data_IF_214822492843
#
_entry.id   IF_214822492843
#
_cell.length_a   1.000
_cell.length_b   1.000
_cell.length_c   1.000
_cell.angle_alpha   90.00
_cell.angle_beta   90.00
_cell.angle_gamma   90.00
#
_symmetry.space_group_name_H-M   'P 1'
#
loop_
_entity.id
_entity.type
_entity.pdbx_description
1 polymer ?
#
# COMPACT_ATOMS: atom_id res chain seq x y z
N UNK A 1 3.39 17.43 53.36
CA UNK A 1 4.35 17.82 51.89
C UNK A 1 4.88 16.35 51.27
N UNK A 2 4.35 15.69 50.08
CA UNK A 2 4.88 14.91 49.93
C UNK A 2 6.13 15.34 49.35
N UNK A 3 7.59 14.33 49.52
CA UNK A 3 8.57 14.70 48.37
C UNK A 3 8.47 15.22 47.02
N UNK A 4 9.48 15.97 46.51
CA UNK A 4 8.70 16.36 44.58
C UNK A 4 9.90 15.14 44.51
N UNK A 5 8.79 14.34 43.59
CA UNK A 5 9.12 13.46 42.29
C UNK A 5 10.79 13.66 42.01
N UNK A 6 11.50 12.88 41.31
CA UNK A 6 12.66 13.59 41.36
C UNK A 6 12.73 13.45 39.47
N UNK A 7 12.66 14.95 38.97
CA UNK A 7 12.08 15.21 37.73
C UNK A 7 14.09 14.52 37.42
N UNK A 8 14.12 13.46 36.52
CA UNK A 8 15.60 13.32 35.74
C UNK A 8 15.51 14.30 34.73
N UNK A 9 17.19 15.38 34.60
CA UNK A 9 17.69 16.33 34.01
C UNK A 9 17.43 15.53 32.52
N UNK A 10 16.25 15.52 31.80
CA UNK A 10 15.88 14.70 30.62
C UNK A 10 15.15 16.67 29.87
N UNK A 11 16.18 16.99 28.57
CA UNK A 11 16.31 18.06 28.50
C UNK A 11 15.61 17.96 26.79
N UNK A 12 14.34 17.78 26.93
CA UNK A 12 13.52 17.99 25.73
C UNK A 12 13.65 18.85 24.65
N UNK A 13 12.69 18.82 23.54
CA UNK A 13 12.32 19.88 22.52
C UNK A 13 11.70 20.96 23.29
N UNK A 14 11.78 22.17 22.74
CA UNK A 14 11.13 23.25 23.12
C UNK A 14 9.05 22.54 22.69
N UNK A 15 8.84 22.42 21.26
CA UNK A 15 7.78 21.90 21.00
C UNK A 15 7.19 20.39 21.68
N UNK A 16 8.14 19.35 22.43
CA UNK A 16 7.69 18.22 22.80
C UNK A 16 7.53 18.49 24.44
N UNK A 17 8.09 19.63 24.63
CA UNK A 17 7.77 20.12 26.36
C UNK A 17 6.53 20.92 26.13
N UNK A 18 6.15 21.85 25.38
CA UNK A 18 4.57 22.20 25.14
C UNK A 18 3.99 20.76 24.62
N UNK A 19 3.66 19.83 24.44
CA UNK A 19 3.05 18.67 24.14
C UNK A 19 3.07 18.30 25.27
N UNK A 20 4.04 18.23 26.24
CA UNK A 20 4.04 17.35 27.61
C UNK A 20 2.91 18.26 28.57
N UNK A 21 3.41 19.71 28.71
CA UNK A 21 2.35 20.73 29.49
C UNK A 21 0.94 20.60 29.09
N UNK A 22 0.69 20.63 28.02
CA UNK A 22 -0.40 21.20 27.50
C UNK A 22 -1.49 19.45 27.53
N UNK A 23 -2.62 19.69 28.34
CA UNK A 23 -3.93 18.57 28.01
C UNK A 23 -4.84 18.69 27.01
N UNK A 24 -5.05 18.07 25.84
CA UNK A 24 -6.07 17.95 25.00
C UNK A 24 -7.21 17.80 26.05
N UNK A 25 -8.11 18.33 25.69
CA UNK A 25 -9.65 18.13 25.91
C UNK A 25 -10.37 16.73 25.45
N UNK A 26 -10.57 16.08 26.43
CA UNK A 26 -10.77 14.67 26.73
C UNK A 26 -12.44 14.53 26.46
N UNK A 27 -12.41 14.54 24.79
CA UNK A 27 -13.81 14.31 24.43
C UNK A 27 -14.24 12.90 24.21
N UNK A 28 -14.64 12.30 25.28
CA UNK A 28 -14.74 10.55 24.96
C UNK A 28 -15.76 10.34 24.25
N UNK A 29 -16.03 11.19 23.87
CA UNK A 29 -17.36 10.62 22.94
C UNK A 29 -16.75 10.32 21.14
N UNK A 30 -15.72 11.90 21.11
CA UNK A 30 -15.05 11.74 19.79
C UNK A 30 -14.13 11.05 19.90
N UNK A 31 -13.68 10.30 20.88
CA UNK A 31 -12.38 9.42 20.99
C UNK A 31 -13.21 7.86 20.73
N UNK A 32 -14.59 7.79 21.23
CA UNK A 32 -15.16 6.66 20.96
C UNK A 32 -15.45 6.11 19.75
N UNK A 33 -15.50 7.42 18.67
CA UNK A 33 -15.88 7.30 17.68
C UNK A 33 -15.01 6.95 16.59
N UNK A 34 -13.95 7.62 16.70
CA UNK A 34 -12.35 7.24 16.47
C UNK A 34 -12.27 5.85 16.54
N UNK A 35 -12.27 5.09 17.34
CA UNK A 35 -11.83 3.86 18.35
C UNK A 35 -12.81 2.99 17.27
N UNK A 36 -13.88 2.97 17.16
CA UNK A 36 -14.95 2.07 16.42
C UNK A 36 -14.39 2.34 15.03
N UNK A 37 -14.17 3.34 14.24
CA UNK A 37 -13.65 3.77 13.03
C UNK A 37 -12.84 3.41 12.66
N UNK A 38 -11.61 3.38 13.08
CA UNK A 38 -10.61 2.87 12.96
C UNK A 38 -10.50 1.52 13.75
N UNK A 39 -11.28 0.57 14.50
CA UNK A 39 -10.71 -0.75 14.70
C UNK A 39 -12.00 -1.35 13.77
N UNK A 40 -13.07 -0.48 12.76
CA UNK A 40 -13.18 -1.27 11.42
C UNK A 40 -12.71 -0.94 10.35
N UNK A 41 -12.14 -0.08 10.04
CA UNK A 41 -10.42 -0.06 8.96
C UNK A 41 -9.46 -1.07 9.21
N UNK A 42 -9.49 -0.95 10.47
CA UNK A 42 -8.26 -2.33 11.07
C UNK A 42 -8.59 -4.02 10.84
N UNK A 43 -9.63 -4.16 11.13
CA UNK A 43 -10.75 -5.15 10.87
C UNK A 43 -10.79 -5.38 9.42
N UNK A 44 -11.42 -4.52 8.25
CA UNK A 44 -11.49 -4.53 7.35
C UNK A 44 -10.05 -4.96 6.09
N UNK A 45 -9.03 -3.42 6.50
CA UNK A 45 -7.71 -3.86 6.09
C UNK A 45 -7.20 -5.32 6.66
N UNK A 46 -7.50 -5.77 8.01
CA UNK A 46 -6.57 -7.24 7.99
C UNK A 46 -7.46 -8.08 7.26
N UNK A 47 -8.71 -8.23 6.70
CA UNK A 47 -9.15 -8.90 6.10
C UNK A 47 -9.50 -9.39 4.38
N UNK A 48 -9.26 -7.95 4.44
CA UNK A 48 -9.06 -7.80 2.72
C UNK A 48 -7.35 -7.90 2.54
N UNK A 49 -6.22 -7.33 3.27
CA UNK A 49 -4.82 -7.35 2.64
C UNK A 49 -4.63 -9.33 2.64
N UNK A 50 -5.14 -9.67 3.51
CA UNK A 50 -4.82 -11.35 4.14
C UNK A 50 -5.48 -12.01 2.98
N UNK A 51 -6.68 -11.82 2.57
CA UNK A 51 -7.10 -12.41 1.51
C UNK A 51 -6.59 -12.48 -0.10
N UNK A 52 -5.83 -11.09 -0.47
CA UNK A 52 -4.99 -10.31 -1.05
C UNK A 52 -3.66 -11.69 -1.23
N UNK A 53 -3.28 -11.14 0.17
CA UNK A 53 -1.99 -11.82 0.49
C UNK A 53 -1.85 -13.68 -0.10
N UNK A 54 -3.29 -14.58 0.66
CA UNK A 54 -3.44 -15.78 0.20
C UNK A 54 -4.05 -16.02 -1.36
N UNK A 55 -4.66 -15.31 -1.98
CA UNK A 55 -4.87 -15.60 -3.26
C UNK A 55 -4.21 -14.93 -4.41
N UNK A 56 -2.83 -14.20 -4.12
CA UNK A 56 -2.21 -14.19 -5.30
C UNK A 56 -1.07 -14.16 -4.95
N UNK A 57 -0.66 -14.87 -3.73
CA UNK A 57 0.46 -15.35 -3.21
C UNK A 57 0.46 -17.18 -3.44
N UNK A 58 -0.95 -17.65 -3.48
CA UNK A 58 -1.08 -19.24 -3.74
C UNK A 58 -1.60 -19.75 -4.74
N UNK A 59 -2.54 -18.36 -5.16
CA UNK A 59 -3.48 -19.27 -6.44
C UNK A 59 -3.28 -18.49 -7.72
N UNK A 60 -2.71 -17.81 -7.63
CA UNK A 60 -2.43 -16.76 -9.08
C UNK A 60 -1.08 -17.04 -9.40
N UNK A 61 -0.92 -17.59 -11.07
CA UNK A 61 0.17 -17.43 -11.53
C UNK A 61 1.33 -16.78 -11.02
N UNK A 62 2.87 -16.73 -11.04
CA UNK A 62 3.78 -15.23 -10.53
C UNK A 62 3.76 -14.97 -11.81
N UNK A 63 3.11 -13.73 -12.18
CA UNK A 63 3.60 -12.71 -12.78
C UNK A 63 4.36 -11.52 -12.24
N UNK A 64 5.33 -10.48 -12.94
CA UNK A 64 5.01 -8.94 -12.58
C UNK A 64 3.93 -8.42 -11.50
N UNK A 65 3.21 -8.49 -12.26
CA UNK A 65 1.93 -7.60 -11.35
C UNK A 65 1.05 -8.63 -10.16
N UNK A 66 1.78 -9.46 -9.93
CA UNK A 66 1.56 -10.01 -9.17
C UNK A 66 2.48 -9.83 -7.52
N UNK A 67 3.53 -9.82 -8.22
CA UNK A 67 4.65 -9.43 -7.00
C UNK A 67 4.30 -8.52 -7.11
N UNK A 68 3.82 -7.04 -7.39
CA UNK A 68 3.93 -5.57 -7.22
C UNK A 68 2.71 -5.54 -6.02
N UNK A 69 1.65 -6.51 -6.31
CA UNK A 69 0.57 -6.78 -4.95
C UNK A 69 0.33 -7.59 -4.28
N UNK A 70 0.97 -8.42 -4.12
CA UNK A 70 1.71 -9.07 -2.69
C UNK A 70 2.65 -8.17 -1.98
N UNK A 71 3.58 -7.16 -2.65
CA UNK A 71 4.60 -6.47 -1.71
C UNK A 71 3.71 -5.23 -1.00
N UNK A 72 2.33 -5.12 -1.62
CA UNK A 72 1.54 -3.62 -1.42
C UNK A 72 0.38 -4.15 -0.33
N UNK A 73 0.37 -5.60 -0.84
CA UNK A 73 -0.59 -5.72 0.70
C UNK A 73 0.17 -6.51 1.42
N UNK A 74 1.46 -6.56 1.57
CA UNK A 74 2.25 -7.20 2.94
C UNK A 74 2.46 -5.85 3.68
N UNK A 75 2.88 -4.58 3.29
CA UNK A 75 2.92 -3.46 3.89
C UNK A 75 1.54 -3.01 4.42
N UNK A 76 0.51 -2.92 3.37
CA UNK A 76 -0.50 -2.70 3.89
C UNK A 76 -1.38 -3.57 5.04
N UNK A 77 -1.08 -4.94 4.98
CA UNK A 77 -1.79 -5.74 6.11
C UNK A 77 -0.67 -5.39 7.56
N UNK A 78 0.66 -5.55 7.54
CA UNK A 78 1.73 -4.92 8.63
C UNK A 78 0.86 -3.83 9.68
N UNK A 79 0.06 -2.45 8.69
CA UNK A 79 0.06 -1.14 8.67
C UNK A 79 -0.98 -1.66 9.65
N UNK A 80 -2.28 -2.42 8.92
CA UNK A 80 -3.56 -2.88 9.75
C UNK A 80 -3.83 -3.55 10.48
N UNK A 81 -2.67 -4.66 10.68
CA UNK A 81 -2.36 -5.16 12.49
C UNK A 81 -1.93 -4.80 13.33
N UNK A 82 -1.22 -3.48 12.96
CA UNK A 82 -0.49 -2.56 14.08
C UNK A 82 -1.89 -1.62 14.65
N UNK A 83 -2.59 -1.42 13.76
CA UNK A 83 -3.48 -0.27 13.96
C UNK A 83 -4.51 0.19 15.34
N UNK A 84 -4.54 -1.31 15.81
CA UNK A 84 -5.52 -1.76 16.90
C UNK A 84 -5.04 -1.64 18.36
N UNK A 85 -2.98 -1.25 18.22
CA UNK A 85 -2.47 -0.63 19.08
C UNK A 85 -2.73 1.21 19.37
N UNK A 86 -2.81 1.76 18.60
CA UNK A 86 -3.68 2.96 18.15
C UNK A 86 -4.66 3.07 18.66
N UNK A 87 -5.59 2.42 18.53
CA UNK A 87 -7.18 2.37 19.03
C UNK A 87 -7.10 2.11 20.41
N UNK A 88 -5.92 1.76 21.14
CA UNK A 88 -6.17 1.37 22.58
C UNK A 88 -5.80 3.23 23.46
N UNK A 89 -4.51 3.57 22.19
CA UNK A 89 -4.40 4.93 22.82
C UNK A 89 -5.53 5.93 22.75
N UNK A 90 -6.09 5.93 21.57
CA UNK A 90 -7.50 6.14 21.81
C UNK A 90 -8.36 6.49 22.86
N UNK A 91 -8.62 4.58 23.34
CA UNK A 91 -9.21 4.57 23.84
C UNK A 91 -9.14 4.56 25.44
N UNK A 92 -7.90 4.89 25.60
CA UNK A 92 -7.09 5.30 26.70
C UNK A 92 -6.92 6.69 27.25
N UNK A 93 -7.97 7.76 26.15
CA UNK A 93 -7.80 9.11 26.19
C UNK A 93 -6.33 9.80 25.92
N UNK A 94 -6.11 9.17 24.58
CA UNK A 94 -4.53 9.47 24.30
C UNK A 94 -3.42 9.31 25.24
N UNK A 95 -3.52 8.10 25.92
CA UNK A 95 -2.79 7.64 26.83
C UNK A 95 -2.13 6.45 25.97
N UNK A 96 -0.27 6.22 26.33
CA UNK A 96 0.26 5.14 25.73
C UNK A 96 0.71 4.31 26.77
N UNK A 97 -0.14 2.85 27.28
CA UNK A 97 0.36 2.27 28.40
C UNK A 97 0.54 0.72 27.79
N UNK A 98 1.26 0.88 26.82
CA UNK A 98 1.33 -0.92 25.94
C UNK A 98 2.75 -0.73 26.00
N UNK A 99 3.52 -0.01 27.03
CA UNK A 99 5.42 0.51 26.84
C UNK A 99 5.88 0.57 25.85
N UNK A 100 7.63 0.45 25.79
CA UNK A 100 8.05 1.42 24.50
C UNK A 100 8.50 0.69 23.41
N UNK A 101 8.48 -0.82 23.71
CA UNK A 101 8.57 -1.77 22.58
C UNK A 101 7.02 -1.20 21.42
N UNK A 102 5.85 -1.19 22.07
CA UNK A 102 5.11 -1.52 21.21
C UNK A 102 4.54 0.05 20.77
N UNK A 103 5.19 0.81 21.18
CA UNK A 103 5.39 2.70 20.53
C UNK A 103 6.23 2.64 19.44
N UNK A 104 7.34 1.95 19.61
CA UNK A 104 8.39 1.97 18.51
C UNK A 104 7.96 1.43 17.26
N UNK A 105 7.61 -0.07 17.70
CA UNK A 105 7.37 -1.15 16.82
C UNK A 105 5.58 -0.40 15.77
N UNK A 106 4.65 0.03 16.38
CA UNK A 106 3.78 0.47 16.26
C UNK A 106 3.75 1.78 14.94
N UNK A 107 4.82 2.97 15.73
CA UNK A 107 5.50 4.40 14.81
C UNK A 107 5.84 3.55 13.56
N UNK A 108 7.43 2.46 14.01
CA UNK A 108 7.80 2.20 12.68
C UNK A 108 7.21 1.66 11.82
N UNK A 109 6.44 0.47 11.66
CA UNK A 109 5.30 0.04 10.95
C UNK A 109 4.71 1.25 9.92
N UNK A 110 3.65 2.00 10.46
CA UNK A 110 3.33 2.72 10.39
C UNK A 110 4.07 4.01 9.11
N UNK A 111 5.83 4.43 8.98
CA UNK A 111 6.53 4.95 8.49
C UNK A 111 6.97 4.25 7.53
N UNK A 112 7.03 2.79 7.80
CA UNK A 112 8.00 1.60 6.82
C UNK A 112 6.94 1.30 5.62
N UNK A 113 5.53 1.45 6.13
CA UNK A 113 4.39 1.51 5.20
C UNK A 113 4.23 2.63 4.37
N UNK A 114 3.92 4.20 4.83
CA UNK A 114 3.71 5.03 4.03
C UNK A 114 5.37 5.17 2.68
N UNK A 115 6.54 4.59 3.30
CA UNK A 115 7.08 4.35 2.23
C UNK A 115 7.46 3.72 1.60
N UNK A 116 7.37 2.43 1.92
CA UNK A 116 6.90 0.83 0.93
C UNK A 116 5.46 1.22 -0.35
N UNK A 117 4.55 1.75 0.52
CA UNK A 117 3.47 1.86 -0.77
C UNK A 117 3.35 2.88 -1.42
N UNK A 118 4.20 4.28 -1.11
CA UNK A 118 4.20 4.80 -1.78
C UNK A 118 5.43 4.65 -3.14
N UNK A 119 6.36 4.19 -2.84
CA UNK A 119 7.19 3.65 -3.88
C UNK A 119 6.72 2.47 -4.73
N UNK A 120 5.47 1.36 -4.32
CA UNK A 120 5.04 0.58 -5.23
C UNK A 120 4.45 1.21 -5.76
N UNK A 121 3.38 2.11 -5.28
CA UNK A 121 2.47 3.14 -6.23
C UNK A 121 3.04 3.84 -7.08
N UNK A 122 4.49 4.35 -6.74
CA UNK A 122 5.26 4.84 -8.09
C UNK A 122 5.26 3.88 -9.03
N UNK A 123 6.52 2.94 -8.83
CA UNK A 123 6.81 1.78 -9.67
C UNK A 123 5.92 1.29 -10.30
N UNK A 124 4.58 0.53 -10.00
CA UNK A 124 3.35 0.35 -10.82
C UNK A 124 2.88 1.16 -11.92
N UNK A 125 2.85 2.54 -11.55
CA UNK A 125 2.34 3.83 -12.20
C UNK A 125 3.21 3.29 -13.82
N UNK A 126 4.83 3.34 -13.16
CA UNK A 126 5.90 3.60 -14.05
C UNK A 126 5.52 2.15 -14.74
N UNK A 127 5.77 0.85 -15.09
CA UNK A 127 5.69 -0.19 -14.92
C UNK A 127 4.22 0.16 -16.02
N UNK A 128 3.38 0.22 -15.56
CA UNK A 128 1.98 0.22 -16.59
C UNK A 128 2.47 1.38 -17.74
N UNK A 129 3.09 2.37 -17.62
CA UNK A 129 3.41 3.45 -18.71
C UNK A 129 4.31 2.81 -19.49
N UNK A 130 5.28 2.20 -19.06
CA UNK A 130 6.66 1.49 -19.85
C UNK A 130 6.21 0.14 -20.82
N UNK A 131 4.97 -0.39 -20.09
CA UNK A 131 4.17 -1.69 -21.01
C UNK A 131 3.40 -0.43 -22.73
N UNK A 132 2.99 0.43 -21.94
CA UNK A 132 2.32 0.96 -23.25
C UNK A 132 3.72 1.58 -24.24
N UNK A 133 5.04 2.43 -23.53
CA UNK A 133 5.72 3.43 -24.20
C UNK A 133 6.77 2.52 -24.91
N UNK A 134 6.98 1.26 -24.06
CA UNK A 134 8.39 0.66 -24.75
C UNK A 134 7.77 -1.17 -24.74
N UNK A 135 6.77 -1.30 -25.59
CA UNK A 135 6.34 -2.86 -25.67
C UNK A 135 7.48 -3.90 -25.51
N UNK A 136 8.57 -3.16 -26.95
CA UNK A 136 9.54 -4.45 -27.31
C UNK A 136 10.31 -4.42 -25.78
N UNK A 137 11.03 -3.33 -25.09
CA UNK A 137 11.80 -3.84 -24.35
C UNK A 137 11.09 -4.49 -23.00
N UNK A 138 9.47 -4.06 -22.62
CA UNK A 138 8.99 -4.43 -21.92
C UNK A 138 9.21 -5.99 -21.94
N UNK A 139 8.56 -6.66 -23.43
CA UNK A 139 8.67 -8.18 -23.36
C UNK A 139 9.73 -8.63 -23.03
N UNK A 140 11.18 -7.96 -23.21
CA UNK A 140 12.35 -8.62 -23.34
C UNK A 140 12.89 -8.27 -21.67
N UNK A 141 13.05 -7.38 -20.78
CA UNK A 141 12.99 -6.81 -19.68
C UNK A 141 12.12 -6.99 -18.45
N UNK A 142 11.03 -7.09 -18.81
CA UNK A 142 10.12 -7.16 -17.75
C UNK A 142 10.14 -8.42 -17.44
N UNK A 143 11.12 -9.12 -16.37
CA UNK A 143 10.77 -10.41 -15.26
C UNK A 143 10.54 -10.22 -13.94
N UNK A 144 9.74 -11.66 -13.90
CA UNK A 144 9.51 -11.37 -12.01
C UNK A 144 10.82 -11.68 -11.15
N UNK A 145 11.94 -11.99 -11.58
CA UNK A 145 12.84 -11.87 -10.81
C UNK A 145 13.31 -10.14 -10.63
N UNK A 146 13.28 -9.31 -11.99
CA UNK A 146 13.61 -8.06 -11.96
C UNK A 146 12.25 -7.47 -10.73
N UNK A 147 11.29 -7.98 -10.98
CA UNK A 147 10.26 -7.38 -10.28
C UNK A 147 10.22 -7.41 -8.55
N UNK A 148 10.89 -8.26 -8.33
CA UNK A 148 11.46 -9.00 -6.70
C UNK A 148 12.24 -8.85 -6.43
N UNK A 149 13.20 -7.92 -7.31
CA UNK A 149 14.35 -7.17 -6.95
C UNK A 149 14.66 -5.70 -6.62
N UNK A 150 13.34 -4.89 -7.63
CA UNK A 150 12.75 -3.78 -7.12
C UNK A 150 12.16 -3.65 -6.17
N UNK A 151 11.57 -5.04 -5.84
CA UNK A 151 10.54 -4.78 -4.37
C UNK A 151 11.91 -4.98 -2.84
N UNK A 152 12.70 -5.62 -3.21
CA UNK A 152 13.68 -5.83 -2.21
C UNK A 152 14.58 -4.26 -1.78
N UNK A 153 14.85 -3.79 -2.91
CA UNK A 153 15.14 -2.38 -2.65
C UNK A 153 14.68 -1.09 -2.33
N UNK A 154 13.05 -1.11 -2.52
CA UNK A 154 12.26 -0.60 -2.07
C UNK A 154 11.99 -0.88 -0.17
N UNK A 155 12.06 -1.96 -0.12
CA UNK A 155 11.51 -2.47 1.32
C UNK A 155 13.12 -1.85 2.04
N UNK A 156 14.21 -1.98 1.76
CA UNK A 156 15.51 -1.57 2.26
C UNK A 156 15.96 0.01 2.16
N UNK A 157 15.18 0.54 1.15
CA UNK A 157 15.04 2.24 1.19
C UNK A 157 14.22 2.40 1.97
N UNK A 158 13.26 2.09 2.36
CA UNK A 158 11.54 2.48 3.15
C UNK A 158 11.79 1.94 4.62
N UNK A 159 13.08 1.17 4.71
CA UNK A 159 13.43 0.59 6.36
C UNK A 159 14.40 1.84 6.28
N UNK A 160 15.77 1.83 5.50
CA UNK A 160 16.24 2.97 5.88
C UNK A 160 16.29 4.74 5.94
N UNK A 161 14.75 4.67 5.86
CA UNK A 161 14.49 5.96 5.59
C UNK A 161 13.31 5.94 6.91
N UNK A 162 12.71 5.01 7.33
CA UNK A 162 11.98 4.82 8.41
C UNK A 162 12.81 4.48 9.78
N UNK A 163 13.73 4.20 9.37
CA UNK A 163 15.04 4.11 10.95
C UNK A 163 14.81 5.22 12.00
N UNK A 164 15.11 6.35 11.53
CA UNK A 164 15.15 7.81 11.97
C UNK A 164 13.87 7.79 12.97
N UNK A 165 12.66 7.19 12.81
CA UNK A 165 11.22 7.35 13.38
C UNK A 165 11.46 6.07 14.64
N UNK A 166 11.99 5.10 13.85
CA UNK A 166 12.25 4.34 15.37
C UNK A 166 13.17 4.81 16.35
N UNK A 167 14.20 5.12 15.92
CA UNK A 167 15.44 5.52 16.84
C UNK A 167 14.84 6.56 17.68
N UNK A 168 14.16 7.97 17.22
CA UNK A 168 13.87 8.82 18.17
C UNK A 168 12.45 8.83 18.47
N UNK A 169 12.26 7.40 18.94
CA UNK A 169 10.82 7.44 19.34
C UNK A 169 10.70 7.05 20.84
N UNK A 170 10.07 7.64 21.59
CA UNK A 170 9.68 7.27 23.13
C UNK A 170 8.30 7.56 23.69
N UNK A 171 8.56 7.04 24.85
CA UNK A 171 7.38 7.20 25.59
C UNK A 171 7.53 8.00 27.11
N UNK A 172 6.94 9.25 26.82
CA UNK A 172 7.22 10.25 27.70
C UNK A 172 6.09 10.97 28.67
N UNK A 173 6.37 10.66 30.20
CA UNK A 173 5.40 10.82 31.00
C UNK A 173 4.77 12.74 30.69
N UNK A 174 3.55 12.62 30.78
CA UNK A 174 3.31 14.41 30.86
C UNK A 174 2.42 14.96 31.89
N UNK A 175 2.41 16.25 32.11
CA UNK A 175 2.25 16.87 33.42
C UNK A 175 0.86 16.40 34.23
N UNK A 176 -0.28 15.63 33.23
CA UNK A 176 -1.27 15.45 33.96
C UNK A 176 -1.60 13.51 33.96
N UNK A 177 -0.41 12.86 33.90
CA UNK A 177 -0.37 11.74 34.41
C UNK A 177 -0.22 10.47 33.38
N UNK A 178 -0.42 11.36 32.08
CA UNK A 178 -0.46 10.30 31.11
C UNK A 178 0.79 9.90 30.34
N UNK A 179 0.80 8.98 29.15
CA UNK A 179 1.53 8.86 28.37
C UNK A 179 1.60 9.37 26.99
N UNK A 180 2.69 9.92 26.29
CA UNK A 180 2.76 10.59 24.93
C UNK A 180 3.93 9.63 24.11
N UNK A 181 3.49 8.78 23.51
CA UNK A 181 3.91 7.97 22.21
C UNK A 181 4.72 8.69 21.26
N UNK A 182 6.04 9.43 21.21
CA UNK A 182 5.91 10.40 20.35
C UNK A 182 7.71 10.12 20.10
N UNK A 183 7.87 11.56 19.23
CA UNK A 183 9.28 11.52 18.32
C UNK A 183 10.21 12.97 19.45
N UNK A 184 10.87 12.20 20.51
CA UNK A 184 12.25 12.84 21.36
C UNK A 184 13.43 13.34 20.42
N UNK A 185 13.19 13.94 19.62
CA UNK A 185 14.50 14.56 18.98
C UNK A 185 15.92 15.13 20.03
N UNK A 186 15.37 15.39 21.28
CA UNK A 186 16.70 15.02 22.42
C UNK A 186 17.61 14.11 22.63
N UNK A 187 16.50 13.30 22.15
CA UNK A 187 17.80 11.70 22.28
C UNK A 187 18.80 11.65 21.48
N UNK A 188 20.10 11.23 21.89
CA UNK A 188 21.25 11.40 20.91
C UNK A 188 21.88 12.76 21.00
N UNK A 189 22.08 13.71 21.86
CA UNK A 189 22.35 15.16 21.75
C UNK A 189 23.92 14.94 20.94
N UNK A 190 24.07 16.02 20.00
CA UNK A 190 25.42 16.15 19.16
C UNK A 190 26.22 17.22 20.07
N UNK A 191 27.32 17.48 19.99
CA UNK A 191 28.13 18.48 20.52
C UNK A 191 27.27 20.39 20.15
N UNK A 192 26.64 20.07 18.98
CA UNK A 192 26.12 21.43 18.19
C UNK A 192 24.79 22.11 19.41
N UNK A 193 24.52 21.22 20.73
CA UNK A 193 23.12 22.15 21.18
C UNK A 193 21.91 21.52 21.33
N UNK A 194 21.23 21.32 22.13
CA UNK A 194 20.13 20.57 22.13
C UNK A 194 18.76 21.69 21.03
N UNK A 195 19.00 22.88 20.72
CA UNK A 195 17.67 22.99 20.16
C UNK A 195 18.35 23.15 18.86
N UNK A 196 19.03 23.43 18.51
CA UNK A 196 19.67 23.15 17.35
C UNK A 196 19.17 21.53 16.72
N UNK A 197 19.74 20.66 17.25
CA UNK A 197 19.49 19.12 16.95
C UNK A 197 18.11 19.14 17.13
N UNK A 198 17.52 19.55 17.72
CA UNK A 198 15.83 19.43 17.61
C UNK A 198 15.00 19.69 16.44
N UNK A 199 15.45 21.56 16.27
CA UNK A 199 15.37 22.17 15.27
C UNK A 199 15.80 20.91 13.75
N UNK A 200 17.20 20.61 13.82
CA UNK A 200 17.51 20.06 12.70
C UNK A 200 16.49 18.81 12.21
N UNK A 201 16.95 18.05 13.37
CA UNK A 201 15.55 16.68 13.44
C UNK A 201 14.68 17.02 12.86
N UNK A 202 13.70 17.78 13.57
CA UNK A 202 11.67 17.95 13.47
C UNK A 202 11.89 18.52 12.16
N UNK A 203 13.12 19.68 11.23
CA UNK A 203 12.72 19.76 10.00
C UNK A 203 13.28 19.24 8.69
N UNK A 204 14.42 18.02 9.38
CA UNK A 204 14.68 17.25 8.01
C UNK A 204 13.72 15.77 7.98
N UNK A 205 13.49 15.86 9.12
CA UNK A 205 12.30 13.90 9.28
C UNK A 205 11.10 14.96 8.22
N UNK A 206 10.83 16.23 8.98
CA UNK A 206 9.20 16.61 7.95
C UNK A 206 9.58 16.85 6.60
N UNK A 207 10.32 17.63 5.88
CA UNK A 207 10.84 17.88 4.91
C UNK A 207 11.12 16.22 4.07
N UNK A 208 11.87 15.28 4.55
CA UNK A 208 12.16 14.40 3.75
C UNK A 208 11.20 13.36 3.82
N UNK A 209 10.00 13.12 4.88
CA UNK A 209 9.02 12.23 4.54
C UNK A 209 7.91 13.01 3.49
N UNK A 210 7.58 13.99 3.33
CA UNK A 210 7.06 14.83 2.71
C UNK A 210 7.21 15.21 0.76
N UNK A 211 9.08 15.18 0.76
CA UNK A 211 9.31 14.81 -0.46
C UNK A 211 9.59 13.54 -0.97
N UNK A 212 9.93 12.97 -0.07
CA UNK A 212 10.60 10.98 -0.74
C UNK A 212 9.59 10.30 -0.27
N UNK A 213 8.71 10.47 0.78
CA UNK A 213 6.82 9.45 0.64
C UNK A 213 5.73 10.10 -0.29
N UNK A 214 6.36 10.94 0.06
CA UNK A 214 4.75 11.82 -0.99
C UNK A 214 4.73 13.00 -2.28
N UNK A 215 5.55 13.84 -2.33
CA UNK A 215 5.72 14.79 -3.72
C UNK A 215 6.54 13.89 -4.62
N UNK A 216 7.30 13.14 -4.55
CA UNK A 216 8.21 13.08 -6.02
C UNK A 216 7.71 11.19 -6.06
N UNK A 217 7.00 10.08 -4.93
CA UNK A 217 6.16 9.13 -5.70
C UNK A 217 4.59 9.93 -6.63
N UNK A 218 3.87 10.72 -6.08
CA UNK A 218 2.70 11.74 -6.74
C UNK A 218 3.49 11.67 -8.12
N UNK A 219 4.98 13.15 -8.38
CA UNK A 219 4.98 13.48 -9.37
C UNK A 219 5.56 12.00 -10.61
N UNK A 220 6.24 11.16 -10.26
CA UNK A 220 6.19 9.70 -10.52
C UNK A 220 5.00 9.30 -11.25
N UNK A 221 3.98 9.33 -10.43
CA UNK A 221 2.70 8.99 -10.59
C UNK A 221 1.82 9.47 -11.62
N UNK A 222 1.85 11.01 -11.31
CA UNK A 222 1.25 11.71 -12.49
C UNK A 222 2.05 12.05 -14.03
N UNK A 223 3.49 12.13 -13.82
CA UNK A 223 4.62 11.93 -14.72
C UNK A 223 4.19 10.83 -16.02
N UNK A 224 4.26 9.19 -15.18
CA UNK A 224 3.73 8.38 -15.66
C UNK A 224 2.70 8.06 -16.89
N UNK A 225 1.59 8.63 -15.88
CA UNK A 225 -0.11 8.68 -16.50
C UNK A 225 -0.23 9.37 -17.56
N UNK A 226 0.53 10.63 -17.19
CA UNK A 226 0.38 11.89 -18.44
C UNK A 226 1.32 11.29 -19.48
N UNK A 227 2.76 10.16 -19.23
CA UNK A 227 2.82 9.62 -20.56
C UNK A 227 2.08 8.79 -21.15
N UNK A 228 1.38 8.00 -20.65
CA UNK A 228 0.77 6.76 -20.91
C UNK A 228 -0.64 7.73 -21.77
N UNK A 229 -1.15 8.59 -21.13
CA UNK A 229 -2.39 9.43 -21.61
C UNK A 229 -1.64 9.62 -23.81
N UNK A 230 -0.54 10.40 -23.41
CA UNK A 230 0.14 11.03 -24.56
C UNK A 230 0.54 9.93 -25.39
N UNK A 231 0.57 8.71 -24.90
CA UNK A 231 1.33 7.67 -26.02
C UNK A 231 -0.47 6.73 -26.71
N UNK A 232 -1.10 7.08 -25.95
CA UNK A 232 -2.70 5.98 -26.74
C UNK A 232 -3.02 7.51 -27.32
N UNK A 233 -3.00 8.42 -27.13
CA UNK A 233 -3.30 10.00 -27.85
C UNK A 233 -2.92 9.52 -29.07
N UNK A 234 -1.44 9.39 -29.44
CA UNK A 234 -0.73 9.19 -30.49
C UNK A 234 -1.07 7.87 -31.24
N UNK A 235 -1.00 6.56 -30.34
CA UNK A 235 -2.06 5.77 -30.91
C UNK A 235 -3.01 5.77 -31.72
N UNK A 236 -3.98 6.36 -31.16
CA UNK A 236 -5.18 6.60 -31.46
C UNK A 236 -5.46 7.66 -32.74
N UNK A 237 -5.00 8.90 -32.81
CA UNK A 237 -4.07 9.67 -33.95
C UNK A 237 -3.63 8.60 -35.39
N UNK A 238 -3.38 7.77 -35.16
CA UNK A 238 -2.44 6.98 -35.68
C UNK A 238 -3.24 6.05 -36.19
N UNK A 239 -4.45 5.25 -35.57
CA UNK A 239 -5.39 4.28 -35.95
C UNK A 239 -6.43 5.27 -36.85
N UNK A 240 -7.16 6.28 -36.23
CA UNK A 240 -7.68 6.97 -36.90
C UNK A 240 -7.23 7.83 -38.49
N UNK A 241 -6.43 7.70 -38.91
CA UNK A 241 -5.20 7.85 -39.86
C UNK A 241 -5.48 6.86 -40.85
N UNK A 242 -5.85 5.39 -40.03
CA UNK A 242 -5.81 4.13 -40.47
C UNK A 242 -7.64 3.79 -40.87
N UNK A 243 -8.12 4.16 -40.95
CA UNK A 243 -9.97 4.43 -41.44
C UNK A 243 -10.36 3.46 -40.08
N UNK A 244 -9.45 2.42 -38.79
CA UNK A 244 -10.13 1.94 -38.13
C UNK A 244 -10.42 2.62 -36.53
N UNK A 245 -11.64 2.53 -36.43
CA UNK A 245 -12.72 3.91 -34.97
C UNK A 245 -13.47 3.50 -34.14
N UNK A 246 -13.52 1.64 -33.54
CA UNK A 246 -14.35 1.15 -32.70
C UNK A 246 -14.23 1.10 -31.52
N UNK A 247 -12.85 0.70 -31.31
CA UNK A 247 -12.43 -0.24 -30.04
C UNK A 247 -11.60 0.38 -28.30
N UNK A 248 -10.64 1.72 -29.27
CA UNK A 248 -10.00 2.45 -28.38
C UNK A 248 -10.54 3.40 -27.58
N UNK A 249 -11.46 3.90 -27.62
CA UNK A 249 -12.42 5.28 -26.92
C UNK A 249 -12.51 4.66 -25.25
N UNK A 250 -13.05 3.75 -25.36
CA UNK A 250 -13.89 3.09 -23.87
C UNK A 250 -12.71 2.37 -23.32
N UNK A 251 -11.69 2.07 -23.70
CA UNK A 251 -10.93 1.40 -23.06
C UNK A 251 -9.91 2.67 -22.45
N UNK A 252 -9.70 3.84 -23.30
CA UNK A 252 -8.93 4.74 -22.71
C UNK A 252 -10.17 5.58 -21.20
N UNK A 253 -10.82 5.87 -21.95
CA UNK A 253 -11.70 6.45 -20.81
C UNK A 253 -11.77 5.35 -19.64
N UNK A 254 -11.84 4.23 -19.46
CA UNK A 254 -12.30 3.21 -18.45
C UNK A 254 -10.32 3.40 -17.58
N UNK A 255 -9.23 3.38 -18.27
CA UNK A 255 -8.06 3.44 -17.86
C UNK A 255 -7.72 5.28 -17.12
N UNK A 256 -8.36 5.83 -17.74
CA UNK A 256 -8.20 7.63 -17.27
C UNK A 256 -9.07 7.51 -15.97
N UNK A 257 -10.35 6.55 -15.46
CA UNK A 257 -11.03 7.31 -14.38
C UNK A 257 -10.08 6.37 -13.84
N UNK A 258 -9.35 5.27 -13.33
CA UNK A 258 -8.75 4.53 -12.78
C UNK A 258 -7.22 5.10 -12.17
N UNK A 259 -6.69 5.63 -13.60
CA UNK A 259 -5.78 7.07 -12.96
C UNK A 259 -6.47 7.79 -11.91
N UNK A 260 -7.48 8.30 -12.52
CA UNK A 260 -7.64 9.53 -11.33
C UNK A 260 -8.14 9.11 -10.04
N UNK A 261 -8.79 7.70 -10.19
CA UNK A 261 -8.86 7.08 -8.58
C UNK A 261 -7.74 6.91 -8.01
N UNK A 262 -6.70 6.02 -8.36
CA UNK A 262 -5.19 6.03 -7.72
C UNK A 262 -4.76 7.05 -7.33
N UNK A 263 -4.30 8.51 -8.52
CA UNK A 263 -4.28 9.54 -7.66
C UNK A 263 -5.04 10.23 -6.39
N UNK A 264 -6.27 10.05 -6.87
CA UNK A 264 -6.78 10.96 -5.64
C UNK A 264 -6.85 9.99 -4.37
N UNK A 265 -7.03 9.21 -4.57
CA UNK A 265 -6.68 8.00 -3.60
C UNK A 265 -5.56 8.28 -2.76
N UNK A 266 -4.26 8.10 -3.28
CA UNK A 266 -2.95 8.71 -3.16
C UNK A 266 -2.80 10.40 -2.06
N UNK A 267 -3.55 10.98 -2.91
CA UNK A 267 -3.70 12.57 -2.58
C UNK A 267 -4.10 12.15 -1.07
N UNK A 268 -5.45 12.33 -1.31
CA UNK A 268 -6.67 12.48 0.10
C UNK A 268 -5.85 11.72 0.81
N UNK A 269 -5.55 10.32 1.07
CA UNK A 269 -4.90 9.81 2.13
C UNK A 269 -3.61 10.36 2.70
N UNK A 270 -2.77 10.61 1.82
CA UNK A 270 -1.22 11.41 2.56
C UNK A 270 -1.31 12.83 2.57
N UNK A 271 -1.58 13.45 1.29
CA UNK A 271 -2.07 14.81 1.76
C UNK A 271 -1.82 15.47 2.99
N UNK A 272 -3.21 15.58 3.28
CA UNK A 272 -3.87 15.94 4.76
C UNK A 272 -2.13 15.88 6.17
N UNK A 273 -2.01 14.31 6.07
CA UNK A 273 -0.83 14.55 7.00
C UNK A 273 0.38 14.92 7.00
N UNK A 274 1.06 15.07 5.62
CA UNK A 274 2.24 15.72 5.13
C UNK A 274 2.00 16.99 5.52
N UNK A 275 1.01 17.75 5.32
CA UNK A 275 0.98 18.91 5.28
C UNK A 275 0.49 19.20 6.85
N UNK A 276 0.06 18.70 7.85
CA UNK A 276 0.28 18.88 9.18
C UNK A 276 1.52 18.85 9.78
N UNK A 277 2.35 17.79 9.10
CA UNK A 277 3.66 17.73 9.52
C UNK A 277 4.56 18.62 9.17
N UNK A 278 3.82 19.49 8.20
CA UNK A 278 5.25 20.84 7.82
C UNK A 278 4.70 21.92 8.52
N UNK A 279 3.26 22.10 9.05
CA UNK A 279 2.68 22.83 10.01
C UNK A 279 3.40 22.96 11.10
N UNK A 280 3.86 21.45 11.67
CA UNK A 280 4.45 21.60 12.95
C UNK A 280 5.75 21.77 13.06
N UNK A 281 6.57 22.17 11.99
CA UNK A 281 7.39 22.74 11.44
C UNK A 281 7.50 23.87 12.08
N UNK A 282 6.22 24.59 11.52
CA UNK A 282 6.09 26.09 11.46
C UNK A 282 5.43 26.83 12.39
N UNK A 283 4.81 25.81 13.53
CA UNK A 283 4.25 25.90 14.77
C UNK A 283 5.12 26.11 15.61
N UNK A 284 6.43 25.27 15.44
CA UNK A 284 7.45 25.48 16.55
C UNK A 284 8.18 27.19 16.83
N UNK A 285 8.05 28.20 15.39
CA UNK A 285 8.08 29.23 15.25
C UNK A 285 6.83 30.00 15.51
N UNK A 286 5.73 29.54 15.70
CA UNK A 286 4.18 30.18 16.05
C UNK A 286 3.70 29.72 16.94
N UNK A 287 3.69 30.16 18.20
CA UNK A 287 3.01 29.54 19.32
C UNK A 287 1.47 29.14 19.50
N UNK A 288 1.02 30.28 18.61
CA UNK A 288 -0.63 29.95 18.58
C UNK A 288 -0.97 28.29 17.62
N UNK A 289 -0.35 28.39 16.82
CA UNK A 289 -0.41 26.98 15.98
C UNK A 289 -0.21 25.45 16.55
N UNK A 290 0.05 25.67 17.76
CA UNK A 290 0.86 24.16 18.59
C UNK A 290 -0.95 23.81 19.21
N UNK A 291 -1.37 24.11 19.12
CA UNK A 291 -2.95 23.41 19.55
C UNK A 291 -3.68 23.24 18.45
N UNK A 292 -3.52 24.03 17.34
CA UNK A 292 -3.93 23.12 15.57
C UNK A 292 -3.59 22.09 15.42
N UNK A 293 -2.01 22.00 15.83
CA UNK A 293 -1.14 20.77 15.01
C UNK A 293 -1.47 19.73 15.99
N UNK A 294 -1.99 19.68 17.51
CA UNK A 294 -2.24 18.69 18.24
C UNK A 294 -3.37 18.27 17.71
N UNK A 295 -4.65 18.65 17.55
CA UNK A 295 -5.72 18.63 17.34
C UNK A 295 -5.79 17.79 15.61
N UNK A 296 -5.48 18.59 15.39
CA UNK A 296 -5.31 18.75 13.81
C UNK A 296 -4.42 17.21 12.69
N UNK A 297 -3.00 16.78 13.52
CA UNK A 297 -2.32 15.64 13.03
C UNK A 297 -2.75 14.52 13.40
N UNK A 298 -3.50 14.03 14.43
CA UNK A 298 -4.06 13.24 14.56
C UNK A 298 -5.45 12.65 13.61
N UNK A 299 -6.24 13.70 13.47
CA UNK A 299 -7.29 13.82 12.17
C UNK A 299 -6.53 13.98 11.04
N UNK A 300 -6.07 14.40 10.54
CA UNK A 300 -4.64 14.12 9.57
C UNK A 300 -4.55 12.25 9.24
N UNK A 301 -3.68 12.28 10.48
CA UNK A 301 -3.16 11.08 10.64
C UNK A 301 -4.71 9.88 10.25
N UNK A 302 -5.64 10.03 10.64
CA UNK A 302 -6.78 9.17 10.47
C UNK A 302 -6.87 9.01 8.74
N UNK A 303 -6.43 9.93 7.74
CA UNK A 303 -6.89 9.77 6.58
C UNK A 303 -5.91 8.54 5.65
N UNK A 304 -4.71 9.33 6.73
CA UNK A 304 -3.38 7.91 6.08
C UNK A 304 -3.95 6.72 6.48
N UNK A 305 -4.34 6.31 7.61
CA UNK A 305 -4.77 4.77 7.87
C UNK A 305 -6.03 4.38 6.98
N UNK A 306 -6.76 5.31 6.01
CA UNK A 306 -7.60 4.53 4.85
C UNK A 306 -6.42 4.06 3.89
N UNK A 307 -5.15 4.52 3.71
CA UNK A 307 -4.76 4.31 2.52
C UNK A 307 -4.52 2.87 2.07
N UNK A 308 -4.20 2.10 3.42
CA UNK A 308 -4.59 0.38 3.05
C UNK A 308 -5.34 -0.23 2.78
N UNK A 309 -6.58 0.44 3.38
CA UNK A 309 -7.82 -0.52 2.77
C UNK A 309 -8.72 0.24 1.33
N UNK A 310 -8.16 1.17 1.04
CA UNK A 310 -8.32 1.99 -0.21
C UNK A 310 -7.65 0.93 -1.58
N UNK A 311 -6.44 0.39 -1.15
CA UNK A 311 -5.47 -0.04 -2.10
C UNK A 311 -5.85 -1.06 -3.02
N UNK A 312 -6.36 -2.03 -2.48
CA UNK A 312 -7.20 -3.46 -2.43
C UNK A 312 -8.35 -2.80 -3.87
N UNK A 313 -8.86 -2.16 -3.61
CA UNK A 313 -10.29 -1.98 -3.91
C UNK A 313 -9.93 -1.07 -5.31
N UNK A 314 -8.74 -0.09 -5.00
CA UNK A 314 -8.50 0.79 -6.45
C UNK A 314 -7.60 -0.35 -7.17
N UNK A 315 -7.28 -1.51 -7.39
CA UNK A 315 -6.72 -2.93 -7.65
C UNK A 315 -7.46 -3.75 -8.68
N UNK A 316 -8.59 -4.14 -7.44
CA UNK A 316 -9.93 -4.11 -8.31
C UNK A 316 -10.86 -4.01 -8.99
N UNK A 317 -11.29 -2.44 -9.23
CA UNK A 317 -11.16 -1.23 -9.99
C UNK A 317 -11.11 -1.43 -11.75
N UNK A 318 -10.01 -1.39 -11.17
CA UNK A 318 -8.49 -1.55 -12.27
C UNK A 318 -8.51 -2.26 -13.42
N UNK A 319 -8.90 -3.69 -12.91
CA UNK A 319 -8.81 -4.64 -13.56
C UNK A 319 -9.93 -5.33 -13.51
N UNK A 320 -10.94 -5.12 -15.09
CA UNK A 320 -12.16 -6.30 -15.06
C UNK A 320 -11.94 -7.78 -14.35
N UNK A 321 -10.74 -8.08 -15.13
CA UNK A 321 -9.87 -9.55 -15.00
C UNK A 321 -9.99 -9.56 -13.95
N UNK A 322 -9.09 -8.67 -13.27
CA UNK A 322 -8.47 -9.18 -11.67
C UNK A 322 -9.52 -9.74 -10.51
N UNK A 323 -10.60 -8.90 -10.52
CA UNK A 323 -11.94 -9.14 -9.81
C UNK A 323 -12.62 -10.74 -10.36
N UNK A 324 -12.84 -11.25 -11.97
CA UNK A 324 -12.87 -12.22 -12.50
C UNK A 324 -12.08 -13.47 -11.76
N UNK A 325 -10.65 -13.30 -11.82
CA UNK A 325 -9.98 -14.06 -11.23
C UNK A 325 -9.98 -14.51 -9.81
N UNK A 326 -10.31 -13.16 -8.80
CA UNK A 326 -10.53 -13.71 -7.30
C UNK A 326 -11.84 -13.96 -7.36
N UNK A 327 -12.91 -13.91 -7.96
CA UNK A 327 -14.36 -14.27 -7.89
C UNK A 327 -14.36 -15.98 -8.31
N UNK A 328 -13.15 -16.40 -9.64
CA UNK A 328 -13.39 -17.96 -9.62
C UNK A 328 -12.21 -18.08 -8.71
N UNK A 329 -11.25 -17.48 -8.02
CA UNK A 329 -10.76 -18.61 -7.26
C UNK A 329 -11.55 -18.62 -5.93
N UNK A 330 -12.06 -17.84 -5.01
CA UNK A 330 -13.17 -17.60 -4.33
C UNK A 330 -14.53 -18.87 -4.59
N UNK A 331 -14.76 -19.14 -5.75
CA UNK A 331 -15.64 -19.82 -6.31
C UNK A 331 -14.96 -21.60 -6.10
N UNK A 332 -14.06 -21.46 -6.51
CA UNK A 332 -13.54 -22.36 -6.47
C UNK A 332 -13.02 -23.07 -4.83
N UNK A 333 -12.94 -22.61 -4.21
CA UNK A 333 -12.75 -22.77 -2.96
C UNK A 333 -13.98 -23.08 -2.18
N UNK A 334 -15.47 -22.37 -2.40
CA UNK A 334 -16.58 -22.50 -1.79
C UNK A 334 -16.66 -24.05 -2.16
N UNK A 335 -16.58 -24.24 -3.52
CA UNK A 335 -17.00 -25.50 -4.05
C UNK A 335 -16.40 -26.51 -3.10
N UNK A 336 -14.88 -26.34 -2.63
CA UNK A 336 -14.03 -27.39 -2.57
C UNK A 336 -14.40 -27.80 -0.71
N UNK A 337 -14.70 -26.17 -0.34
CA UNK A 337 -15.28 -26.54 1.12
C UNK A 337 -16.89 -27.24 0.88
N UNK A 338 -17.78 -27.14 0.05
CA UNK A 338 -18.78 -27.80 0.08
C UNK A 338 -18.55 -28.88 -0.27
N UNK A 339 -17.86 -29.73 -1.26
CA UNK A 339 -17.50 -30.93 -1.50
C UNK A 339 -17.08 -31.76 -0.19
N UNK A 340 -16.17 -31.04 0.59
CA UNK A 340 -16.05 -31.32 1.78
C UNK A 340 -16.70 -31.75 2.65
N UNK A 341 -18.04 -30.96 2.77
CA UNK A 341 -19.31 -31.23 3.66
C UNK A 341 -20.09 -31.78 3.08
N UNK A 342 -20.06 -32.51 2.14
CA UNK A 342 -21.01 -33.31 1.29
C UNK A 342 -20.15 -34.88 0.87
N UNK A 343 -19.10 -35.49 1.97
CA UNK A 343 -18.61 -36.29 1.85
C UNK A 343 -18.51 -36.59 3.61
N UNK A 344 -19.05 -35.87 4.54
CA UNK A 344 -18.60 -36.42 5.88
C UNK A 344 -20.32 -36.77 6.57
N UNK A 345 -21.06 -37.50 5.77
CA UNK A 345 -22.55 -38.09 6.13
C UNK A 345 -23.15 -39.19 5.27
N UNK A 346 -22.78 -40.52 5.73
CA UNK A 346 -23.42 -40.99 5.59
C UNK A 346 -23.17 -42.40 4.88
N UNK A 347 -22.90 -43.28 6.03
CA UNK A 347 -22.07 -44.76 5.97
C UNK A 347 -22.64 -46.11 5.19
N UNK A 348 -21.92 -46.61 4.31
CA UNK A 348 -22.69 -47.98 3.62
C UNK A 348 -22.50 -48.52 2.60
N UNK A 349 -21.03 -49.56 2.50
CA UNK A 349 -20.95 -50.26 1.96
C UNK A 349 -21.03 -50.84 -0.29
N UNK A 350 -20.28 -51.40 -0.46
CA UNK A 350 -20.09 -52.23 -1.97
C UNK A 350 -20.11 -51.04 -2.91
N UNK A 351 -18.42 -51.30 -3.51
CA UNK A 351 -18.13 -52.05 -4.81
C UNK A 351 -18.24 -51.65 -6.28
N UNK A 352 -17.87 -51.11 -6.63
CA UNK A 352 -17.48 -50.97 -8.37
C UNK A 352 -16.82 -49.78 -8.93
N UNK A 353 -15.55 -50.26 -10.21
CA UNK A 353 -14.32 -49.61 -10.47
C UNK A 353 -14.94 -48.13 -10.64
N UNK A 354 -13.62 -47.27 -10.77
CA UNK A 354 -13.30 -45.83 -10.99
C UNK A 354 -13.65 -45.27 -12.67
N UNK A 355 -14.47 -44.64 -12.80
CA UNK A 355 -14.36 -43.87 -13.98
C UNK A 355 -13.90 -42.92 -13.98
N UNK A 356 -12.44 -42.56 -14.67
CA UNK A 356 -11.64 -41.22 -14.61
C UNK A 356 -12.68 -40.50 -15.79
N UNK A 357 -13.48 -39.36 -14.76
CA UNK A 357 -13.86 -38.09 -15.48
C UNK A 357 -12.42 -37.83 -16.51
N UNK A 358 -12.58 -37.72 -17.71
CA UNK A 358 -11.64 -36.93 -18.32
C UNK A 358 -11.92 -35.67 -18.10
N UNK A 359 -10.24 -34.80 -18.57
CA UNK A 359 -10.69 -33.53 -18.88
C UNK A 359 -10.86 -33.07 -20.65
N UNK A 360 -11.73 -32.38 -20.82
CA UNK A 360 -11.54 -32.42 -21.89
C UNK A 360 -10.79 -31.66 -22.95
N UNK A 361 -10.72 -32.72 -23.87
CA UNK A 361 -9.36 -32.23 -25.00
C UNK A 361 -9.71 -31.90 -26.07
N UNK A 362 -9.34 -30.34 -26.15
CA UNK A 362 -10.03 -29.86 -27.57
C UNK A 362 -9.10 -30.23 -29.05
N UNK A 363 -9.84 -31.44 -30.13
CA UNK A 363 -9.19 -31.84 -30.60
C UNK A 363 -9.51 -30.25 -31.77
N UNK A 364 -8.58 -29.44 -32.91
CA UNK A 364 -8.67 -28.97 -34.04
C UNK A 364 -9.20 -29.26 -34.86
N UNK A 365 -10.17 -28.84 -35.98
CA UNK A 365 -10.68 -29.25 -36.97
C UNK A 365 -9.79 -29.54 -38.45
N UNK A 366 -10.20 -30.69 -38.97
CA UNK A 366 -9.20 -31.16 -40.03
C UNK A 366 -9.99 -29.91 -41.60
N UNK A 367 -9.03 -29.33 -42.32
CA UNK A 367 -8.96 -29.25 -43.32
C UNK A 367 -7.54 -29.57 -44.07
N UNK A 368 -7.73 -29.07 -45.53
CA UNK A 368 -7.39 -30.42 -46.56
C UNK A 368 -5.94 -30.04 -47.03
N UNK A 369 -5.40 -31.13 -47.48
CA UNK A 369 -4.16 -31.47 -47.98
C UNK A 369 -3.78 -30.27 -49.13
N UNK A 370 -2.56 -29.45 -49.71
CA UNK A 370 -1.87 -30.37 -50.65
C UNK A 370 -0.05 -30.24 -50.59
N UNK A 371 0.61 -31.42 -50.94
CA UNK A 371 1.73 -30.64 -51.93
C UNK A 371 3.10 -30.63 -50.89
N UNK A 372 3.79 -31.66 -50.61
CA UNK A 372 5.17 -32.05 -50.81
C UNK A 372 6.05 -30.21 -51.20
N UNK A 373 6.69 -29.71 -50.33
CA UNK A 373 8.56 -30.21 -49.92
C UNK A 373 9.12 -29.51 -49.47
N UNK A 374 10.32 -30.22 -49.33
CA UNK A 374 11.50 -29.89 -48.09
C UNK A 374 12.45 -29.02 -47.96
N UNK A 375 12.14 -28.45 -46.39
CA UNK A 375 13.14 -27.98 -45.99
C UNK A 375 13.52 -27.88 -44.42
N UNK A 376 14.52 -28.49 -43.86
CA UNK A 376 14.73 -28.29 -42.47
C UNK A 376 14.88 -27.06 -41.82
N UNK A 377 13.74 -26.97 -40.61
CA UNK A 377 13.66 -26.03 -39.69
C UNK A 377 13.60 -26.18 -38.35
N UNK A 378 14.05 -26.29 -37.05
CA UNK A 378 13.56 -26.40 -35.99
C UNK A 378 12.44 -25.93 -35.24
N UNK A 379 11.74 -26.69 -34.46
CA UNK A 379 10.34 -26.38 -34.22
C UNK A 379 10.36 -24.85 -33.37
N UNK A 380 9.79 -23.70 -34.02
CA UNK A 380 9.08 -22.84 -33.22
C UNK A 380 7.50 -22.79 -32.90
N UNK A 381 7.26 -24.04 -31.83
CA UNK A 381 5.89 -23.81 -31.28
C UNK A 381 6.11 -23.66 -29.73
N UNK A 382 5.89 -22.49 -29.15
CA UNK A 382 5.66 -22.16 -27.70
C UNK A 382 5.29 -20.46 -27.86
N UNK A 383 5.87 -19.82 -28.90
CA UNK A 383 5.68 -18.34 -28.62
C UNK A 383 4.42 -17.33 -29.36
N UNK A 384 3.39 -17.87 -29.45
CA UNK A 384 2.18 -17.61 -29.92
C UNK A 384 0.90 -17.42 -28.91
N UNK A 385 1.24 -18.69 -27.89
CA UNK A 385 0.30 -19.02 -26.90
C UNK A 385 0.13 -17.37 -25.64
N UNK A 386 1.02 -16.89 -25.78
CA UNK A 386 1.09 -15.45 -25.30
C UNK A 386 -0.02 -14.36 -25.72
N UNK A 387 -0.35 -14.42 -26.68
CA UNK A 387 -0.77 -13.27 -27.45
C UNK A 387 -2.39 -13.44 -27.14
N UNK A 388 -2.97 -14.22 -26.49
CA UNK A 388 -4.45 -13.96 -25.55
C UNK A 388 -5.10 -13.49 -24.61
N UNK A 389 -3.90 -12.33 -23.47
CA UNK A 389 -4.65 -11.85 -22.62
C UNK A 389 -4.10 -10.45 -23.03
N UNK A 390 -4.82 -9.75 -24.10
CA UNK A 390 -5.31 -8.85 -24.41
C UNK A 390 -6.51 -8.65 -25.43
N UNK A 391 -7.64 -7.52 -25.28
CA UNK A 391 -8.86 -7.95 -26.42
C UNK A 391 -7.89 -7.11 -27.66
N UNK A 392 -7.91 -8.11 -28.71
CA UNK A 392 -7.86 -7.87 -29.88
C UNK A 392 -7.78 -6.50 -30.27
N UNK A 393 -6.85 -5.66 -30.95
CA UNK A 393 -6.50 -4.45 -30.99
C UNK A 393 -6.60 -4.26 -32.69
#
# INVERSE_FOLDING_TARGET
MDPPIPQPNLSFCPVTVSMLSHSLNNNSRANLVSVLVLGLVSAVGIAENALVLFVVGFRVRRTVSAVWVVNLALSDFLATLTLPLFTVYLYSSHSWELGWPLCVAQSSVFFLNMFVSSFLLAAISLDRWLLVCRPVWSQNRRSVPAAWAVCALGWAWAALNALPYAVFRDVMPKADGRHLCYHNFALHPTGAGLEQDCRARQVATAISKALLAFALPLAVIVGSYAGFARSLRRRERARARRGSTSGGRTVSRQFSRMVASVITAFALCWAPYHLFCLLEVVAASWPPGVPVVEVGLPLASFFSFLSPILNPVLYAFSCPDFCARIRQSLGALLEGLLEEEGSGGGGGRSGGPASRSALPTCSPPTSPRPHTSSTTAKPQTEREQLLFCYPRL
#
